data_IF_459596531496
#
_entry.id   IF_459596531496
#
_cell.length_a   1.000
_cell.length_b   1.000
_cell.length_c   1.000
_cell.angle_alpha   90.00
_cell.angle_beta   90.00
_cell.angle_gamma   90.00
#
_symmetry.space_group_name_H-M   'P 1'
#
loop_
_entity.id
_entity.type
_entity.pdbx_description
1 polymer ?
#
# COMPACT_ATOMS: atom_id res chain seq x y z
N UNK A 1 40.53 29.69 -16.37
CA UNK A 1 39.83 29.13 -15.19
C UNK A 1 38.87 29.96 -14.53
N UNK A 2 38.65 31.25 -14.34
CA UNK A 2 36.82 31.46 -13.65
C UNK A 2 35.85 31.48 -14.55
N UNK A 3 35.96 31.71 -15.42
CA UNK A 3 34.72 31.63 -16.81
C UNK A 3 34.07 30.06 -16.39
N UNK A 4 34.83 29.20 -16.09
CA UNK A 4 34.59 27.68 -16.51
C UNK A 4 33.52 27.39 -15.07
N UNK A 5 33.77 27.82 -13.75
CA UNK A 5 32.79 27.95 -12.58
C UNK A 5 32.09 29.13 -12.87
N UNK A 6 31.79 30.21 -13.34
CA UNK A 6 31.45 31.14 -13.24
C UNK A 6 30.11 31.18 -13.76
N UNK A 7 29.85 30.17 -15.22
CA UNK A 7 28.80 29.83 -15.81
C UNK A 7 27.98 29.09 -15.12
N UNK A 8 28.15 27.82 -14.88
CA UNK A 8 27.28 26.76 -14.33
C UNK A 8 26.47 27.59 -12.92
N UNK A 9 27.45 28.32 -12.35
CA UNK A 9 26.97 29.07 -11.23
C UNK A 9 25.73 29.91 -11.75
N UNK A 10 25.86 31.06 -12.37
CA UNK A 10 24.95 32.04 -12.86
C UNK A 10 23.98 30.79 -13.54
N UNK A 11 23.87 30.42 -14.65
CA UNK A 11 22.92 29.46 -15.11
C UNK A 11 22.12 28.38 -13.60
N UNK A 12 22.76 27.99 -12.87
CA UNK A 12 22.14 26.75 -11.43
C UNK A 12 21.43 28.22 -10.71
N UNK A 13 21.75 29.31 -10.28
CA UNK A 13 21.52 30.18 -9.70
C UNK A 13 19.69 30.84 -10.07
N UNK A 14 19.50 31.36 -11.66
CA UNK A 14 18.79 31.40 -12.68
C UNK A 14 17.92 30.40 -12.48
N UNK A 15 18.37 28.84 -12.69
CA UNK A 15 17.41 27.95 -12.87
C UNK A 15 16.37 27.68 -11.30
N UNK A 16 17.49 27.81 -10.33
CA UNK A 16 17.01 27.23 -8.95
C UNK A 16 15.84 28.50 -8.44
N UNK A 17 16.53 29.83 -8.77
CA UNK A 17 15.24 30.93 -8.85
C UNK A 17 13.71 30.37 -9.56
N UNK A 18 13.97 30.82 -10.51
CA UNK A 18 12.89 30.42 -11.21
C UNK A 18 12.01 28.99 -11.26
N UNK A 19 12.75 27.69 -10.35
CA UNK A 19 12.18 26.17 -9.92
C UNK A 19 11.91 26.40 -8.73
N UNK A 20 12.21 27.62 -7.47
CA UNK A 20 11.91 27.38 -6.35
C UNK A 20 10.22 28.41 -6.73
N UNK A 21 10.23 29.40 -7.67
CA UNK A 21 8.47 30.42 -7.60
C UNK A 21 8.04 29.36 -8.26
N UNK A 22 8.08 28.51 -9.20
CA UNK A 22 7.23 27.72 -9.54
C UNK A 22 7.09 26.69 -8.57
N UNK A 23 7.54 26.43 -7.86
CA UNK A 23 7.51 24.85 -7.02
C UNK A 23 6.99 25.87 -6.00
N UNK A 24 6.85 26.75 -5.18
CA UNK A 24 6.21 27.37 -4.23
C UNK A 24 4.92 28.00 -4.43
N UNK A 25 4.70 28.58 -5.53
CA UNK A 25 3.83 29.77 -6.33
C UNK A 25 2.46 28.61 -6.64
N UNK A 26 2.84 27.58 -7.37
CA UNK A 26 2.04 26.34 -8.34
C UNK A 26 2.22 25.20 -7.66
N UNK A 27 3.35 24.52 -7.43
CA UNK A 27 3.37 23.18 -7.19
C UNK A 27 2.92 23.20 -6.62
N UNK A 28 3.42 23.63 -4.85
CA UNK A 28 2.64 23.29 -3.61
C UNK A 28 1.03 23.26 -3.25
N UNK A 29 0.50 24.23 -3.74
CA UNK A 29 -0.76 24.89 -3.60
C UNK A 29 -1.30 23.37 -4.60
N UNK A 30 -1.18 23.24 -5.67
CA UNK A 30 -2.00 22.39 -6.56
C UNK A 30 -1.58 20.54 -6.42
N UNK A 31 -0.43 20.51 -5.37
CA UNK A 31 -0.02 19.24 -5.05
C UNK A 31 -1.45 19.05 -3.57
N UNK A 32 -1.76 20.09 -2.74
CA UNK A 32 -2.20 20.38 -1.52
C UNK A 32 -3.80 19.86 -1.87
N UNK A 33 -4.13 20.89 -2.82
CA UNK A 33 -5.49 20.86 -4.02
C UNK A 33 -6.18 19.00 -4.05
N UNK A 34 -5.10 18.84 -5.06
CA UNK A 34 -5.50 17.03 -5.61
C UNK A 34 -5.49 16.07 -4.14
N UNK A 35 -4.49 16.28 -3.04
CA UNK A 35 -4.52 15.88 -1.55
C UNK A 35 -6.06 15.77 -0.86
N UNK A 36 -6.47 17.47 -0.98
CA UNK A 36 -7.20 17.64 -0.39
C UNK A 36 -8.93 16.93 -1.49
N UNK A 37 -8.90 16.85 -2.82
CA UNK A 37 -9.66 15.84 -3.56
C UNK A 37 -9.78 14.93 -3.36
N UNK A 38 -8.86 13.89 -3.32
CA UNK A 38 -8.89 12.91 -2.90
C UNK A 38 -9.14 12.12 -1.29
N UNK A 39 -8.77 12.99 0.02
CA UNK A 39 -8.88 12.53 1.19
C UNK A 39 -10.13 13.25 1.37
N UNK A 40 -10.74 14.23 0.90
CA UNK A 40 -11.75 14.82 1.41
C UNK A 40 -11.56 15.36 2.72
N UNK A 41 -10.60 16.16 3.24
CA UNK A 41 -10.13 17.11 4.58
C UNK A 41 -9.34 18.00 3.66
N UNK A 42 -9.99 19.13 4.28
CA UNK A 42 -9.37 20.37 4.23
C UNK A 42 -7.91 20.60 4.62
N UNK A 43 -6.65 21.04 4.08
CA UNK A 43 -5.29 21.51 4.61
C UNK A 43 -5.42 22.47 5.15
N UNK A 44 -5.83 22.65 6.64
CA UNK A 44 -5.73 24.17 7.52
C UNK A 44 -4.07 24.49 7.14
N UNK A 45 -3.80 25.64 6.71
CA UNK A 45 -2.52 26.31 7.08
C UNK A 45 -1.57 25.99 6.12
N UNK A 46 -1.43 25.80 5.01
CA UNK A 46 -0.38 25.41 3.84
C UNK A 46 0.65 26.32 4.09
N UNK A 47 1.79 25.77 4.70
CA UNK A 47 3.40 26.82 4.73
C UNK A 47 4.01 25.94 4.06
N UNK A 48 5.14 25.92 2.87
CA UNK A 48 6.18 25.96 2.68
C UNK A 48 7.59 26.03 3.51
N UNK A 49 8.11 25.04 3.53
CA UNK A 49 9.06 25.57 5.17
C UNK A 49 10.21 26.00 4.32
N UNK A 50 11.05 26.89 4.90
CA UNK A 50 12.35 27.42 4.27
C UNK A 50 13.36 26.48 4.12
N UNK A 51 13.33 25.47 5.22
CA UNK A 51 14.82 24.75 4.96
C UNK A 51 14.66 23.60 3.80
N UNK A 52 13.69 23.04 3.44
CA UNK A 52 13.29 22.23 2.18
C UNK A 52 13.36 23.10 0.83
N UNK A 53 13.25 24.57 0.91
CA UNK A 53 13.94 25.16 -0.45
C UNK A 53 15.19 25.26 -0.06
N UNK A 54 16.06 25.74 1.02
CA UNK A 54 17.34 26.11 0.73
C UNK A 54 17.80 24.13 0.36
N UNK A 55 17.46 23.03 0.74
CA UNK A 55 18.19 21.53 0.77
C UNK A 55 17.98 21.90 -0.65
N UNK A 56 17.04 22.07 -1.54
CA UNK A 56 16.49 21.92 -2.84
C UNK A 56 17.48 22.58 -3.73
N UNK A 57 17.49 23.91 -3.21
CA UNK A 57 18.63 24.66 -3.90
C UNK A 57 20.08 24.43 -3.73
N UNK A 58 20.16 23.75 -2.90
CA UNK A 58 21.72 23.25 -2.37
C UNK A 58 21.72 22.14 -3.49
N UNK A 59 20.94 20.88 -3.45
CA UNK A 59 20.86 19.75 -4.18
C UNK A 59 21.21 20.13 -6.12
N UNK A 60 20.27 21.07 -6.14
CA UNK A 60 20.26 21.58 -7.72
C UNK A 60 21.71 22.03 -8.25
N UNK A 61 22.12 23.05 -6.84
CA UNK A 61 23.64 23.54 -7.38
C UNK A 61 24.52 22.81 -7.55
N UNK A 62 24.37 21.63 -6.43
CA UNK A 62 25.72 21.10 -6.77
C UNK A 62 25.68 19.99 -7.97
N UNK A 63 24.17 19.77 -8.50
CA UNK A 63 24.28 18.88 -9.58
C UNK A 63 24.31 19.74 -11.16
N UNK A 64 24.32 20.79 -10.86
CA UNK A 64 24.61 21.96 -11.72
C UNK A 64 26.46 22.21 -12.23
N UNK A 65 27.11 22.60 -10.92
CA UNK A 65 28.10 22.57 -10.77
C UNK A 65 28.77 21.18 -11.40
N UNK A 66 28.46 20.13 -11.17
CA UNK A 66 28.82 18.71 -11.44
C UNK A 66 29.03 18.99 -12.71
N UNK A 67 27.76 18.95 -13.54
CA UNK A 67 27.25 19.07 -15.17
C UNK A 67 28.03 19.87 -15.85
N UNK A 68 28.51 21.15 -15.25
CA UNK A 68 29.02 21.95 -15.88
C UNK A 68 30.84 21.66 -15.58
N UNK A 69 31.43 21.64 -14.54
CA UNK A 69 32.35 21.37 -14.61
C UNK A 69 33.05 20.46 -15.07
N UNK A 70 32.77 19.27 -15.29
CA UNK A 70 33.04 18.13 -15.50
C UNK A 70 33.55 17.89 -17.30
N UNK A 71 32.33 18.67 -18.01
CA UNK A 71 33.20 19.04 -19.47
C UNK A 71 34.32 19.99 -19.82
N UNK A 72 33.97 20.97 -18.50
CA UNK A 72 35.12 21.89 -19.06
C UNK A 72 36.80 21.15 -18.03
N UNK A 73 36.60 20.59 -17.42
CA UNK A 73 37.73 19.18 -16.96
C UNK A 73 38.37 18.40 -17.92
N UNK A 74 37.09 17.91 -18.58
CA UNK A 74 37.69 16.93 -19.67
C UNK A 74 38.10 17.67 -21.11
N UNK A 75 37.49 18.77 -21.17
CA UNK A 75 38.26 19.55 -22.35
C UNK A 75 39.73 20.35 -21.87
N UNK A 76 40.01 20.72 -20.67
CA UNK A 76 41.67 21.15 -20.82
C UNK A 76 42.34 20.28 -20.55
N UNK A 77 42.24 18.95 -20.49
CA UNK A 77 43.30 17.79 -20.40
C UNK A 77 43.60 17.16 -21.67
N UNK A 78 42.88 17.26 -22.72
CA UNK A 78 43.08 17.14 -24.15
C UNK A 78 44.06 17.61 -24.56
N UNK A 79 44.94 16.64 -25.31
CA UNK A 79 46.45 17.22 -26.24
C UNK A 79 46.05 17.74 -27.46
N UNK A 80 46.28 18.96 -27.58
CA UNK A 80 46.49 20.21 -28.84
C UNK A 80 46.26 18.63 -30.46
N UNK A 81 47.80 17.86 -30.34
CA UNK A 81 47.78 17.07 -31.68
C UNK A 81 46.59 16.41 -31.22
N UNK A 82 45.89 15.76 -30.18
CA UNK A 82 45.01 14.64 -30.55
C UNK A 82 43.39 15.68 -31.43
N UNK A 83 43.53 16.56 -31.31
CA UNK A 83 42.40 17.51 -31.84
C UNK A 83 42.88 17.54 -33.24
N UNK A 84 44.15 17.88 -33.62
CA UNK A 84 44.41 18.21 -35.09
C UNK A 84 44.41 16.60 -35.91
N UNK A 85 44.34 15.62 -34.98
CA UNK A 85 44.59 14.21 -35.54
C UNK A 85 42.82 13.75 -36.24
N UNK A 86 42.21 14.83 -36.08
CA UNK A 86 41.12 14.01 -36.41
C UNK A 86 40.33 12.91 -35.65
N UNK A 87 40.84 11.98 -34.85
CA UNK A 87 40.67 10.88 -34.51
C UNK A 87 39.92 10.85 -33.09
N UNK A 88 39.20 11.95 -32.92
CA UNK A 88 37.93 11.95 -31.55
C UNK A 88 37.03 10.74 -31.77
N UNK A 89 36.43 10.19 -32.92
CA UNK A 89 35.69 9.26 -33.18
C UNK A 89 36.62 7.95 -32.33
N UNK A 90 36.77 7.76 -30.98
CA UNK A 90 36.59 6.83 -30.41
C UNK A 90 36.32 5.73 -31.21
N UNK A 91 36.95 5.01 -31.94
CA UNK A 91 37.05 3.39 -32.85
C UNK A 91 36.61 2.28 -31.82
N UNK A 92 35.58 2.13 -30.75
CA UNK A 92 35.04 1.01 -30.52
C UNK A 92 34.95 0.71 -31.76
N UNK A 93 35.62 -0.01 -32.48
CA UNK A 93 35.22 -1.21 -33.55
C UNK A 93 35.49 -2.69 -32.53
N UNK A 94 35.07 -2.70 -31.85
CA UNK A 94 34.96 -4.38 -31.01
C UNK A 94 34.46 -4.85 -32.01
N UNK A 95 35.17 -6.17 -32.24
CA UNK A 95 35.03 -6.97 -33.05
C UNK A 95 33.63 -8.18 -32.60
N UNK A 96 33.28 -8.17 -31.46
CA UNK A 96 32.07 -8.38 -30.83
C UNK A 96 30.72 -7.78 -30.85
N UNK A 97 30.75 -6.16 -30.89
CA UNK A 97 29.48 -5.85 -31.46
C UNK A 97 29.49 -5.71 -33.03
N UNK A 98 30.10 -6.32 -34.02
CA UNK A 98 29.83 -6.53 -35.32
C UNK A 98 29.32 -7.71 -35.42
N UNK A 99 29.90 -8.86 -34.38
CA UNK A 99 29.18 -9.86 -34.58
C UNK A 99 27.87 -10.31 -34.11
N UNK A 100 27.55 -9.48 -33.34
CA UNK A 100 26.36 -9.13 -32.74
C UNK A 100 25.09 -8.69 -33.99
N UNK A 101 25.78 -8.04 -34.46
CA UNK A 101 24.93 -6.86 -35.45
C UNK A 101 24.66 -7.54 -36.65
N UNK A 102 26.22 -8.65 -36.84
CA UNK A 102 25.56 -9.04 -38.56
C UNK A 102 24.58 -9.91 -38.60
N UNK A 103 23.78 -10.25 -37.23
CA UNK A 103 22.34 -11.25 -37.42
C UNK A 103 21.00 -10.14 -37.76
N UNK A 104 21.38 -8.72 -37.33
CA UNK A 104 20.37 -8.08 -37.50
C UNK A 104 19.98 -7.48 -38.73
N UNK A 105 19.05 -6.78 -39.23
CA UNK A 105 18.78 -6.04 -40.24
C UNK A 105 19.45 -4.70 -40.45
N UNK A 106 19.98 -4.78 -42.09
CA UNK A 106 20.71 -3.65 -41.47
C UNK A 106 20.33 -2.47 -41.18
N UNK A 107 19.34 -1.62 -40.96
CA UNK A 107 18.87 -0.57 -40.79
C UNK A 107 18.59 -0.98 -38.93
N UNK A 108 18.29 -1.55 -38.01
CA UNK A 108 18.62 -2.03 -36.76
C UNK A 108 20.26 -2.00 -36.85
N UNK A 109 20.61 -3.28 -37.29
CA UNK A 109 22.28 -3.14 -37.00
C UNK A 109 23.16 -1.33 -36.50
N UNK A 110 22.96 -0.60 -37.76
CA UNK A 110 23.19 0.89 -37.58
C UNK A 110 22.87 1.41 -36.99
N UNK A 111 21.92 1.84 -36.23
CA UNK A 111 21.39 1.84 -35.22
C UNK A 111 22.16 1.34 -33.96
N UNK A 112 21.95 -0.02 -33.60
CA UNK A 112 22.90 -0.15 -32.62
C UNK A 112 23.96 0.25 -32.48
N UNK A 113 24.71 0.12 -33.16
CA UNK A 113 26.16 0.32 -33.89
C UNK A 113 26.63 1.79 -33.22
N UNK A 114 25.73 2.53 -33.98
CA UNK A 114 25.74 4.08 -33.68
C UNK A 114 25.34 4.38 -32.32
N UNK A 115 24.53 3.66 -31.38
CA UNK A 115 23.96 3.92 -29.93
C UNK A 115 25.61 3.89 -29.45
N UNK A 116 26.14 2.61 -29.57
CA UNK A 116 27.27 1.94 -28.55
C UNK A 116 28.52 2.37 -29.00
N UNK A 117 28.32 3.77 -30.01
CA UNK A 117 29.36 4.27 -29.84
C UNK A 117 29.68 5.55 -28.41
N UNK A 118 28.56 5.69 -28.04
CA UNK A 118 28.55 6.74 -26.83
C UNK A 118 28.21 5.85 -25.77
N UNK A 119 28.69 5.04 -25.08
CA UNK A 119 28.48 4.20 -24.42
C UNK A 119 27.77 4.58 -23.28
N UNK A 120 28.40 5.70 -22.47
CA UNK A 120 28.06 6.32 -21.32
C UNK A 120 26.70 7.43 -21.44
N UNK A 121 26.09 7.55 -22.18
CA UNK A 121 24.42 7.80 -23.08
C UNK A 121 23.84 7.18 -22.57
N UNK A 122 24.08 5.91 -23.22
CA UNK A 122 23.32 4.54 -23.67
C UNK A 122 23.07 3.93 -22.29
N UNK A 123 23.94 3.95 -21.53
CA UNK A 123 23.79 3.24 -19.84
C UNK A 123 22.84 4.14 -19.43
N UNK A 124 22.96 5.31 -19.06
CA UNK A 124 22.30 6.54 -18.72
C UNK A 124 21.10 6.15 -19.07
N UNK A 125 20.70 6.43 -19.95
CA UNK A 125 19.02 6.25 -20.74
C UNK A 125 18.60 5.15 -20.68
N UNK A 126 19.43 4.02 -20.43
CA UNK A 126 18.83 2.46 -20.16
C UNK A 126 18.66 2.42 -18.58
N UNK A 127 19.42 3.15 -17.64
CA UNK A 127 19.56 3.28 -16.31
C UNK A 127 17.84 3.87 -16.09
N UNK A 128 17.87 5.21 -16.31
CA UNK A 128 16.90 5.95 -16.13
C UNK A 128 15.10 5.37 -16.31
N UNK A 129 15.12 4.94 -17.89
CA UNK A 129 13.93 3.65 -18.09
C UNK A 129 14.00 2.77 -17.44
N UNK A 130 14.98 1.88 -17.14
CA UNK A 130 14.53 0.90 -16.05
C UNK A 130 14.33 1.47 -14.85
N UNK A 131 14.99 2.64 -14.30
CA UNK A 131 14.59 2.27 -12.84
C UNK A 131 13.24 2.72 -12.70
N UNK A 132 12.62 4.01 -13.85
CA UNK A 132 11.49 4.20 -13.95
C UNK A 132 10.22 3.06 -14.03
N UNK A 133 10.64 2.06 -14.48
CA UNK A 133 9.86 0.90 -14.93
C UNK A 133 10.08 -0.09 -13.64
N UNK A 134 10.97 0.43 -12.89
CA UNK A 134 11.33 -0.75 -11.79
C UNK A 134 9.74 0.18 -10.62
N UNK A 135 9.98 1.65 -10.67
CA UNK A 135 9.67 2.25 -9.57
C UNK A 135 7.63 2.39 -10.07
N UNK A 136 7.30 2.13 -11.43
CA UNK A 136 6.06 2.29 -11.94
C UNK A 136 5.51 1.00 -11.35
N UNK A 137 6.28 -0.41 -11.45
CA UNK A 137 6.12 -1.59 -11.25
C UNK A 137 5.79 -1.79 -9.58
N UNK A 138 6.70 -1.39 -8.75
CA UNK A 138 6.38 -1.54 -7.41
C UNK A 138 5.41 -0.57 -7.03
N UNK A 139 5.20 0.25 -7.62
CA UNK A 139 4.35 1.19 -7.29
C UNK A 139 2.37 0.42 -7.26
N UNK A 140 2.22 0.33 -8.84
CA UNK A 140 1.44 -0.35 -9.01
C UNK A 140 0.94 -1.21 -7.95
N UNK A 141 2.06 -2.69 -7.63
CA UNK A 141 2.20 -3.60 -6.92
C UNK A 141 1.59 -3.25 -5.19
N UNK A 142 2.71 -2.41 -4.86
CA UNK A 142 2.18 -1.78 -3.46
C UNK A 142 0.51 -1.20 -3.71
N UNK A 143 -0.21 -0.39 -4.46
CA UNK A 143 -1.65 0.06 -4.78
C UNK A 143 -2.17 -1.07 -4.97
N UNK A 144 -1.99 -2.42 -5.32
CA UNK A 144 -2.79 -3.75 -5.65
C UNK A 144 -2.85 -4.26 -3.85
N UNK A 145 -1.73 -4.42 -3.37
CA UNK A 145 -1.61 -4.96 -2.14
C UNK A 145 -2.39 -4.34 -1.24
N UNK A 146 -2.10 -2.44 -1.10
CA UNK A 146 -2.58 -1.61 -0.34
C UNK A 146 -4.17 -1.87 -0.52
N UNK A 147 -4.74 -1.99 -1.94
CA UNK A 147 -6.11 -2.11 -2.05
C UNK A 147 -6.70 -3.18 -1.48
N UNK A 148 -6.26 -4.35 -1.27
CA UNK A 148 -6.54 -5.54 -0.70
C UNK A 148 -6.91 -5.33 0.90
N UNK A 149 -5.65 -4.69 1.56
CA UNK A 149 -5.63 -4.21 2.99
C UNK A 149 -6.66 -3.57 3.22
N UNK A 150 -6.87 -2.23 2.47
CA UNK A 150 -7.93 -1.03 3.04
C UNK A 150 -9.18 -1.53 2.57
N UNK A 151 -9.44 -1.88 1.59
CA UNK A 151 -10.76 -2.62 1.28
C UNK A 151 -11.38 -3.79 2.07
N UNK A 152 -10.57 -4.53 2.97
CA UNK A 152 -10.70 -5.50 3.73
C UNK A 152 -11.48 -6.88 2.42
N UNK A 153 -11.62 -7.71 3.34
CA UNK A 153 -12.90 -8.94 2.84
C UNK A 153 -13.83 -7.87 2.27
N UNK A 154 -14.79 -8.51 0.74
CA UNK A 154 -16.07 -7.65 0.37
C UNK A 154 -16.85 -7.65 1.30
N UNK A 155 -17.15 -6.56 2.20
CA UNK A 155 -18.38 -6.58 3.02
C UNK A 155 -19.49 -5.51 2.38
N UNK A 156 -20.48 -6.53 2.70
CA UNK A 156 -21.87 -6.55 1.74
C UNK A 156 -23.04 -5.81 2.86
N UNK A 157 -22.25 -4.96 3.71
CA UNK A 157 -23.45 -4.02 4.33
C UNK A 157 -22.97 -2.58 4.21
N UNK A 158 -23.66 -1.57 4.67
CA UNK A 158 -23.52 -0.26 3.88
C UNK A 158 -23.22 0.53 5.10
N UNK A 159 -24.11 0.10 6.24
CA UNK A 159 -24.02 0.93 7.76
C UNK A 159 -23.52 0.26 8.63
N UNK A 160 -22.71 0.46 9.79
CA UNK A 160 -22.55 0.02 11.04
C UNK A 160 -22.67 0.46 12.01
N UNK A 161 -23.84 0.57 13.05
CA UNK A 161 -24.77 1.14 14.27
C UNK A 161 -23.99 0.17 15.43
N UNK A 162 -22.86 1.32 16.17
CA UNK A 162 -22.56 0.68 17.43
C UNK A 162 -23.89 0.75 18.40
N UNK A 163 -24.23 -0.26 19.38
CA UNK A 163 -25.43 -0.20 19.94
C UNK A 163 -25.01 0.00 21.70
N UNK A 164 -25.29 0.45 22.55
CA UNK A 164 -25.38 0.41 23.94
C UNK A 164 -25.95 -1.10 24.41
N UNK A 165 -26.08 -1.51 25.36
CA UNK A 165 -26.25 -2.99 25.35
C UNK A 165 -27.75 -3.19 26.25
N UNK A 166 -28.45 -3.92 25.28
CA UNK A 166 -29.89 -3.77 24.82
C UNK A 166 -30.61 -2.83 24.12
N UNK A 167 -29.76 -2.14 23.13
CA UNK A 167 -29.95 -0.55 22.27
C UNK A 167 -30.32 -1.37 20.68
N UNK A 168 -30.12 -2.67 20.61
CA UNK A 168 -30.29 -3.00 19.01
C UNK A 168 -31.80 -2.97 18.71
N UNK A 169 -32.60 -3.17 19.73
CA UNK A 169 -34.06 -2.88 19.23
C UNK A 169 -34.53 -1.89 18.42
N UNK A 170 -33.94 -0.82 18.86
CA UNK A 170 -34.58 0.66 18.29
C UNK A 170 -34.52 0.49 16.83
N UNK A 171 -32.68 0.18 16.47
CA UNK A 171 -32.59 -0.21 15.10
C UNK A 171 -33.29 -0.80 14.40
N UNK A 172 -33.32 -2.07 15.02
CA UNK A 172 -33.82 -2.91 14.16
C UNK A 172 -35.45 -2.98 14.02
N UNK A 173 -35.92 -1.71 14.64
CA UNK A 173 -37.30 -1.34 14.43
C UNK A 173 -37.27 -0.40 13.64
N UNK A 174 -36.31 0.72 13.54
CA UNK A 174 -36.09 1.13 12.26
C UNK A 174 -35.42 0.95 10.81
N UNK A 175 -34.47 -0.35 11.06
CA UNK A 175 -34.58 -0.99 9.70
C UNK A 175 -35.87 -1.66 9.15
N UNK A 176 -36.51 -2.36 9.66
CA UNK A 176 -37.63 -2.78 9.64
C UNK A 176 -38.53 -1.79 8.85
N UNK A 177 -39.07 -0.95 9.33
CA UNK A 177 -39.78 0.27 9.47
C UNK A 177 -39.37 1.57 7.60
N UNK A 178 -37.80 0.47 7.51
CA UNK A 178 -37.24 1.39 6.06
C UNK A 178 -37.23 0.34 5.42
N UNK A 179 -37.79 -0.80 5.32
CA UNK A 179 -37.49 -1.90 4.63
C UNK A 179 -35.41 -2.18 4.38
N UNK A 180 -35.17 -1.90 5.22
CA UNK A 180 -33.23 -2.38 5.25
C UNK A 180 -33.25 -3.98 5.66
N UNK A 181 -32.52 -4.62 5.21
CA UNK A 181 -32.12 -5.72 5.91
C UNK A 181 -31.16 -4.90 7.47
N UNK A 182 -30.90 -6.23 8.17
CA UNK A 182 -30.33 -6.17 9.43
C UNK A 182 -29.56 -7.39 9.28
N UNK A 183 -28.68 -7.49 10.22
CA UNK A 183 -28.03 -8.32 10.81
C UNK A 183 -27.45 -8.07 12.24
N UNK A 184 -27.42 -8.53 13.45
CA UNK A 184 -27.01 -8.43 14.93
C UNK A 184 -25.50 -9.18 14.75
N UNK A 185 -24.76 -8.24 15.52
CA UNK A 185 -23.11 -8.53 15.92
C UNK A 185 -23.30 -8.10 16.81
N UNK A 186 -22.43 -8.90 17.64
CA UNK A 186 -21.53 -8.97 19.19
C UNK A 186 -20.06 -9.09 18.88
N UNK A 187 -19.50 -7.75 19.40
CA UNK A 187 -18.03 -7.44 19.30
C UNK A 187 -17.77 -7.83 20.89
N UNK A 188 -16.40 -8.47 21.22
CA UNK A 188 -16.26 -8.81 22.25
C UNK A 188 -14.91 -9.25 22.84
N UNK A 189 -13.82 -8.08 23.44
CA UNK A 189 -12.38 -8.66 23.22
C UNK A 189 -12.20 -9.94 24.30
N UNK A 190 -11.46 -10.69 23.77
CA UNK A 190 -11.24 -12.23 24.56
C UNK A 190 -9.79 -12.53 24.50
N UNK A 191 -9.54 -13.50 25.48
CA UNK A 191 -7.64 -13.90 25.39
C UNK A 191 -7.74 -15.09 26.01
N UNK A 192 -6.83 -16.12 24.92
CA UNK A 192 -6.62 -17.26 25.33
C UNK A 192 -6.60 -17.52 26.61
N UNK A 193 -6.60 -18.87 27.16
CA UNK A 193 -6.54 -19.19 28.80
C UNK A 193 -4.64 -19.28 29.25
N UNK A 194 -4.47 -18.41 30.16
CA UNK A 194 -3.18 -18.38 30.27
C UNK A 194 -1.78 -17.29 29.39
N UNK A 195 -2.75 -16.94 27.99
CA UNK A 195 -2.19 -15.36 27.45
C UNK A 195 -2.68 -13.63 27.69
N UNK A 196 -1.85 -12.98 27.67
CA UNK A 196 -2.01 -11.31 27.41
C UNK A 196 -2.55 -11.17 26.48
N UNK A 197 -2.20 -11.37 25.38
CA UNK A 197 -2.92 -10.86 23.71
C UNK A 197 -4.21 -11.05 24.01
N UNK A 198 -4.76 -9.86 23.48
CA UNK A 198 -6.20 -9.90 23.18
C UNK A 198 -6.59 -10.15 21.46
N UNK A 199 -7.57 -10.80 21.16
CA UNK A 199 -8.40 -11.04 20.33
C UNK A 199 -9.39 -10.47 20.20
N UNK A 200 -10.62 -9.74 19.46
CA UNK A 200 -11.30 -9.47 19.11
C UNK A 200 -11.95 -10.85 18.76
N UNK A 201 -13.12 -11.11 19.75
CA UNK A 201 -14.26 -12.55 19.56
C UNK A 201 -15.86 -11.18 19.09
N UNK A 202 -15.76 -12.02 17.67
CA UNK A 202 -17.29 -11.47 16.69
C UNK A 202 -18.27 -12.47 17.04
N UNK A 203 -19.47 -12.50 16.98
CA UNK A 203 -20.23 -12.95 16.87
C UNK A 203 -21.00 -12.59 16.05
N UNK A 204 -21.40 -13.53 15.14
CA UNK A 204 -22.45 -13.39 14.21
C UNK A 204 -23.62 -14.18 13.92
N UNK A 205 -24.76 -13.69 13.14
CA UNK A 205 -25.69 -14.50 12.89
C UNK A 205 -25.62 -15.49 11.83
N UNK A 206 -24.93 -14.64 10.81
CA UNK A 206 -24.99 -15.40 9.68
C UNK A 206 -23.27 -15.55 9.29
N UNK A 207 -22.99 -16.58 9.11
CA UNK A 207 -21.06 -17.23 8.68
C UNK A 207 -21.41 -18.04 7.47
N UNK A 208 -21.37 -17.53 6.73
CA UNK A 208 -20.78 -17.57 5.10
C UNK A 208 -19.22 -16.92 4.52
N UNK A 209 -19.00 -17.79 3.77
CA UNK A 209 -18.10 -17.54 2.72
C UNK A 209 -18.29 -16.79 1.45
N UNK A 210 -19.89 -16.42 1.02
CA UNK A 210 -20.30 -16.03 -0.03
C UNK A 210 -21.47 -14.71 0.06
N UNK A 211 -21.86 -13.94 -1.12
CA UNK A 211 -22.65 -12.68 -0.23
C UNK A 211 -24.03 -12.85 0.05
N UNK A 212 -24.46 -13.74 0.87
CA UNK A 212 -25.11 -13.80 1.84
C UNK A 212 -24.93 -13.35 3.28
N UNK A 213 -23.68 -13.39 3.60
CA UNK A 213 -23.60 -13.14 4.81
C UNK A 213 -23.17 -11.38 4.74
N UNK A 214 -24.02 -10.56 5.93
CA UNK A 214 -23.28 -9.06 5.89
C UNK A 214 -21.92 -9.11 5.65
N UNK A 215 -20.97 -9.59 6.56
CA UNK A 215 -19.43 -9.93 6.58
C UNK A 215 -19.05 -11.33 6.44
N UNK A 216 -18.82 -11.28 5.01
CA UNK A 216 -18.10 -13.01 4.66
C UNK A 216 -16.93 -12.84 5.09
N UNK A 217 -16.80 -14.20 4.95
CA UNK A 217 -15.38 -14.88 5.93
C UNK A 217 -14.58 -15.49 4.77
N UNK A 218 -13.34 -15.58 4.47
CA UNK A 218 -12.17 -16.17 3.81
C UNK A 218 -12.10 -17.37 4.58
N UNK A 219 -12.65 -18.63 4.33
CA UNK A 219 -12.19 -19.51 5.10
C UNK A 219 -10.63 -20.35 4.26
N UNK A 220 -9.73 -20.39 5.14
CA UNK A 220 -8.30 -20.83 4.33
C UNK A 220 -7.96 -22.31 4.38
N UNK A 221 -8.57 -22.89 5.46
CA UNK A 221 -8.80 -24.29 6.31
C UNK A 221 -9.77 -24.40 7.08
N UNK A 222 -10.14 -25.76 7.11
CA UNK A 222 -11.40 -26.59 7.67
C UNK A 222 -12.70 -26.35 7.10
N UNK A 223 -13.66 -26.23 8.04
CA UNK A 223 -15.11 -26.15 7.89
C UNK A 223 -15.74 -24.74 8.53
N UNK A 224 -16.74 -24.25 7.92
CA UNK A 224 -17.83 -23.42 8.58
C UNK A 224 -18.17 -23.98 9.72
N UNK A 225 -18.43 -23.37 10.96
CA UNK A 225 -19.09 -23.63 12.34
C UNK A 225 -20.52 -23.95 12.57
N UNK A 226 -20.86 -25.30 13.16
CA UNK A 226 -22.39 -25.77 13.22
C UNK A 226 -22.60 -24.82 14.37
N UNK A 227 -24.20 -24.14 14.30
CA UNK A 227 -24.93 -23.67 15.08
C UNK A 227 -25.65 -24.80 15.75
N UNK A 228 -25.61 -24.14 17.59
CA UNK A 228 -25.98 -25.77 18.24
C UNK A 228 -25.46 -26.62 18.76
N UNK A 229 -23.78 -26.60 17.94
CA UNK A 229 -23.06 -28.05 18.73
C UNK A 229 -23.03 -28.05 20.29
N UNK A 230 -22.31 -28.77 20.70
CA UNK A 230 -22.13 -29.08 22.00
C UNK A 230 -21.35 -28.50 22.94
N UNK A 231 -19.86 -28.24 21.63
CA UNK A 231 -18.74 -27.21 22.19
C UNK A 231 -18.92 -26.20 21.04
N UNK A 232 -18.92 -24.55 21.41
CA UNK A 232 -18.86 -23.66 19.99
C UNK A 232 -18.06 -24.33 19.23
N UNK A 233 -18.17 -24.04 18.34
CA UNK A 233 -17.37 -24.23 17.62
C UNK A 233 -16.64 -22.72 16.62
N UNK A 234 -15.84 -22.50 16.15
CA UNK A 234 -15.02 -21.26 16.39
C UNK A 234 -14.22 -21.20 15.03
N UNK A 235 -14.21 -20.38 14.36
CA UNK A 235 -12.90 -20.22 13.17
C UNK A 235 -12.01 -19.28 13.63
N UNK A 236 -10.52 -19.07 13.53
CA UNK A 236 -9.65 -18.41 14.14
C UNK A 236 -8.80 -18.04 12.92
N UNK A 237 -8.35 -16.58 13.22
CA UNK A 237 -7.43 -16.49 12.23
C UNK A 237 -6.16 -16.86 12.64
N UNK A 238 -5.37 -16.45 10.55
CA UNK A 238 -4.25 -17.17 10.46
C UNK A 238 -2.87 -16.94 12.16
N UNK A 239 -2.85 -15.66 11.99
CA UNK A 239 -1.81 -15.06 13.42
C UNK A 239 -2.55 -15.77 13.96
N UNK A 240 -3.71 -15.84 14.85
CA UNK A 240 -3.98 -16.23 15.94
C UNK A 240 -3.51 -17.80 16.50
N UNK A 241 -4.12 -18.63 15.13
CA UNK A 241 -3.62 -20.15 14.94
C UNK A 241 -1.76 -20.21 15.18
N UNK A 242 -1.40 -19.24 14.05
CA UNK A 242 0.41 -19.60 14.53
C UNK A 242 0.85 -18.99 15.50
N UNK A 243 0.48 -18.04 16.57
CA UNK A 243 0.43 -17.45 17.98
C UNK A 243 0.85 -18.30 18.70
N UNK A 244 -0.59 -18.94 19.15
CA UNK A 244 -0.96 -19.43 20.05
C UNK A 244 -0.75 -21.30 20.22
N UNK A 245 0.17 -21.84 18.97
CA UNK A 245 0.52 -22.96 17.96
C UNK A 245 -0.75 -23.62 18.25
N UNK A 246 -2.14 -23.00 18.25
CA UNK A 246 -4.09 -23.89 18.04
C UNK A 246 -3.64 -24.71 16.33
N UNK A 247 -4.04 -25.97 16.56
CA UNK A 247 -4.44 -26.60 14.94
C UNK A 247 -6.07 -26.68 15.30
N UNK A 248 -6.66 -27.05 13.90
CA UNK A 248 -7.97 -27.40 13.26
C UNK A 248 -8.33 -28.47 14.27
N UNK A 249 -9.62 -28.73 14.73
CA UNK A 249 -10.30 -29.73 15.57
C UNK A 249 -9.79 -29.79 17.20
N UNK A 250 -8.50 -29.10 17.38
CA UNK A 250 -8.25 -28.92 18.84
C UNK A 250 -9.36 -28.28 19.45
N UNK A 251 -9.02 -28.24 21.00
CA UNK A 251 -10.40 -27.63 22.06
C UNK A 251 -9.83 -27.19 22.89
N UNK A 252 -9.96 -25.45 22.63
CA UNK A 252 -9.11 -24.59 23.56
C UNK A 252 -10.04 -23.72 24.58
N UNK A 253 -9.79 -23.26 25.70
CA UNK A 253 -10.48 -22.44 26.72
C UNK A 253 -10.29 -20.79 25.88
N UNK A 254 -11.32 -20.10 25.80
CA UNK A 254 -11.08 -18.52 25.91
C UNK A 254 -11.94 -17.73 26.71
N UNK A 255 -11.18 -16.60 27.37
CA UNK A 255 -11.70 -16.02 28.28
C UNK A 255 -11.94 -14.48 27.74
N UNK A 256 -13.11 -14.61 28.38
CA UNK A 256 -13.83 -12.83 28.45
C UNK A 256 -13.72 -12.35 29.21
N UNK A 257 -13.03 -11.18 30.20
CA UNK A 257 -12.64 -11.04 31.24
C UNK A 257 -13.17 -12.38 32.36
N UNK A 258 -14.07 -12.07 33.46
CA UNK A 258 -14.40 -13.38 34.20
C UNK A 258 -15.41 -14.31 33.80
N UNK A 259 -15.12 -14.50 32.19
CA UNK A 259 -16.30 -15.60 31.89
C UNK A 259 -15.15 -16.29 31.04
N UNK A 260 -15.42 -17.70 31.08
CA UNK A 260 -14.49 -18.75 30.17
C UNK A 260 -15.37 -19.62 29.02
N UNK A 261 -15.12 -19.81 28.00
CA UNK A 261 -16.06 -20.58 27.29
C UNK A 261 -14.60 -22.18 26.35
N UNK A 262 -14.96 -22.97 26.94
CA UNK A 262 -14.41 -24.02 25.92
C UNK A 262 -14.92 -23.59 24.65
N UNK A 263 -13.92 -23.82 23.49
CA UNK A 263 -14.40 -23.47 22.03
C UNK A 263 -13.87 -24.54 21.24
N UNK A 264 -14.17 -25.57 20.15
CA UNK A 264 -13.62 -26.19 19.28
C UNK A 264 -13.31 -25.02 17.82
N UNK A 265 -12.04 -25.66 17.12
CA UNK A 265 -11.26 -24.63 16.48
C UNK A 265 -11.83 -25.39 15.28
N UNK A 266 -12.80 -24.97 14.35
CA UNK A 266 -13.21 -25.56 13.04
C UNK A 266 -13.00 -25.18 11.74
N UNK A 267 -12.23 -24.16 11.52
CA UNK A 267 -11.12 -23.58 10.68
C UNK A 267 -10.56 -22.58 10.91
N UNK A 268 -10.13 -22.20 9.93
CA UNK A 268 -8.97 -20.57 9.93
C UNK A 268 -9.30 -19.69 8.96
N UNK A 269 -9.22 -18.34 9.53
CA UNK A 269 -9.60 -17.24 8.21
C UNK A 269 -8.52 -16.99 7.98
N UNK A 270 -8.43 -16.26 6.75
CA UNK A 270 -7.39 -15.09 6.13
C UNK A 270 -7.64 -13.89 5.89
N UNK A 271 -6.86 -13.07 5.71
CA UNK A 271 -6.68 -11.73 5.65
C UNK A 271 -7.05 -10.61 6.54
N UNK A 272 -7.56 -11.28 8.13
CA UNK A 272 -7.46 -10.66 8.87
C UNK A 272 -6.28 -9.67 9.36
N UNK A 273 -6.59 -8.38 9.52
CA UNK A 273 -5.86 -7.43 9.93
C UNK A 273 -5.25 -7.51 11.14
N UNK A 274 -6.54 -8.02 12.54
CA UNK A 274 -6.09 -8.25 13.48
C UNK A 274 -6.84 -9.47 13.94
N UNK A 275 -6.35 -9.64 15.03
CA UNK A 275 -6.52 -11.41 15.57
C UNK A 275 -7.79 -11.08 16.21
N UNK A 276 -8.62 -12.41 15.42
CA UNK A 276 -9.69 -12.08 15.60
C UNK A 276 -10.47 -13.91 15.82
N UNK A 277 -11.55 -13.99 16.32
CA UNK A 277 -11.89 -15.13 16.48
C UNK A 277 -13.76 -15.07 16.20
N UNK A 278 -14.41 -15.66 15.38
CA UNK A 278 -15.62 -15.69 15.24
C UNK A 278 -16.35 -16.38 15.71
N UNK A 279 -17.71 -16.73 15.87
CA UNK A 279 -18.60 -17.50 16.94
C UNK A 279 -20.01 -17.28 16.19
N UNK A 280 -20.57 -18.13 16.28
CA UNK A 280 -22.14 -18.25 16.06
C UNK A 280 -22.32 -16.79 17.71
N UNK A 281 -23.15 -15.94 17.18
CA UNK A 281 -23.78 -15.07 18.07
C UNK A 281 -24.82 -15.51 19.16
N UNK A 282 -25.02 -16.60 18.87
CA UNK A 282 -26.19 -17.35 19.93
C UNK A 282 -24.78 -17.52 21.17
N UNK A 283 -24.04 -18.22 20.84
CA UNK A 283 -23.03 -19.10 21.95
C UNK A 283 -22.00 -18.21 22.44
N UNK A 284 -22.05 -17.26 21.57
CA UNK A 284 -21.00 -16.06 22.50
C UNK A 284 -21.94 -15.13 23.05
N UNK A 285 -23.01 -15.08 23.00
CA UNK A 285 -24.14 -14.02 23.75
C UNK A 285 -24.08 -14.99 25.36
N UNK A 286 -24.92 -16.60 25.33
CA UNK A 286 -25.16 -17.37 26.12
C UNK A 286 -23.54 -17.19 26.95
N UNK A 287 -22.34 -17.00 27.06
CA UNK A 287 -21.84 -16.53 27.98
C UNK A 287 -20.57 -15.73 28.13
N UNK A 288 -21.24 -14.76 27.79
CA UNK A 288 -21.45 -13.00 28.17
C UNK A 288 -22.08 -12.62 28.86
N UNK A 289 -23.31 -12.71 28.45
CA UNK A 289 -24.72 -12.34 28.72
C UNK A 289 -25.17 -11.05 28.16
N UNK A 290 -24.47 -10.80 26.91
CA UNK A 290 -24.88 -9.59 25.87
C UNK A 290 -25.45 -10.11 24.54
N UNK A 291 -26.61 -9.76 24.02
CA UNK A 291 -27.42 -10.01 23.16
C UNK A 291 -26.44 -9.51 21.43
N UNK A 292 -25.91 -8.17 21.73
CA UNK A 292 -25.34 -7.38 20.55
C UNK A 292 -24.53 -6.27 21.03
N UNK A 293 -23.39 -6.06 20.35
CA UNK A 293 -22.82 -4.60 20.16
C UNK A 293 -22.89 -3.72 19.15
N UNK A 294 -23.22 -3.93 18.24
CA UNK A 294 -23.53 -3.69 16.90
C UNK A 294 -24.89 -3.93 15.77
N UNK A 295 -25.35 -3.29 15.19
CA UNK A 295 -25.89 -3.67 14.63
C UNK A 295 -25.95 -3.65 12.56
N UNK A 296 -25.21 -4.60 11.62
CA UNK A 296 -25.22 -4.10 10.66
C UNK A 296 -26.47 -4.00 9.41
N UNK A 297 -26.06 -3.01 8.80
CA UNK A 297 -27.34 -2.63 8.12
C UNK A 297 -27.02 -2.74 6.30
N UNK A 298 -28.03 -3.30 6.01
CA UNK A 298 -27.84 -3.04 4.11
C UNK A 298 -28.89 -1.91 4.10
N UNK A 299 -28.73 -0.74 3.41
CA UNK A 299 -29.54 0.12 3.19
C UNK A 299 -30.17 0.21 1.81
N UNK A 300 -31.89 -0.07 1.83
CA UNK A 300 -32.61 -0.02 0.06
C UNK A 300 -31.69 1.04 -0.79
N UNK A 301 -30.90 0.79 -1.36
CA UNK A 301 -30.46 1.71 -2.79
C UNK A 301 -31.40 2.41 -2.93
N UNK A 302 -31.41 4.01 -2.54
CA UNK A 302 -32.93 4.83 -3.07
C UNK A 302 -32.56 4.58 -4.79
N UNK A 303 -33.67 4.48 -5.29
CA UNK A 303 -33.77 4.80 -7.24
C UNK A 303 -33.36 6.37 -7.01
#
# INVERSE_FOLDING_TARGET
MPGFILAPVAIGLVGSAIGIILGTAFGGPAMVAMYEDIIGIPAIGFSTEPSLILQNLGIAMVVVLIAGIKPAYEASTIQPLDILRGQNEVRLSSRGIQRLTSRLPTTVGLTVRSSVRKPMRLVFTFFAVGLSMLIFGTMSMMMDSMGNLVSGANQNWDAQVNVPFGGEGEVIEWAEENGADFETMLVFPGNAEGDTRQFLAYGLDVISTGDDAMIPIDLSEGQLPTLGADTPNVLVDEGTMLFLEWEVGQKQTVMFGPFSLEVEISGVTSGEVTRTIYFHRSDLSDAIGLEATSVLLTLARGN
#
